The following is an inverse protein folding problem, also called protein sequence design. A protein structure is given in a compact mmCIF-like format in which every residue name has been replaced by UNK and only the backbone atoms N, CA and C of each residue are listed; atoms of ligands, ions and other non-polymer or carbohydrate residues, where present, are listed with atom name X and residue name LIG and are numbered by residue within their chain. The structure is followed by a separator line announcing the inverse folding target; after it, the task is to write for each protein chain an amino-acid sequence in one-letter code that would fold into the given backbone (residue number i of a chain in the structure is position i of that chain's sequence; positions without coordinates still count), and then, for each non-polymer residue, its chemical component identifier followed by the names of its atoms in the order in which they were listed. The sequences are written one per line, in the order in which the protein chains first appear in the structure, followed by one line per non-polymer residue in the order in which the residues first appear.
data_IF_078546934561
#
_entry.id   IF_078546934561
#
_cell.length_a   1.000
_cell.length_b   1.000
_cell.length_c   1.000
_cell.angle_alpha   90.00
_cell.angle_beta   90.00
_cell.angle_gamma   90.00
#
_symmetry.space_group_name_H-M   'P 1'
#
loop_
_entity.id
_entity.type
_entity.pdbx_description
1 polymer ?
#
# COMPACT_ATOMS: atom_id res chain seq x y z
N UNK A 1 -9.61 4.87 33.45
CA UNK A 1 -8.23 5.17 33.03
C UNK A 1 -8.49 6.51 31.69
N UNK A 2 -7.42 7.37 32.36
CA UNK A 2 -7.16 8.33 32.14
C UNK A 2 -7.23 9.07 30.35
N UNK A 3 -7.70 9.90 29.79
CA UNK A 3 -8.10 10.75 28.51
C UNK A 3 -6.38 10.29 27.84
N UNK A 4 -5.62 11.14 28.77
CA UNK A 4 -4.22 10.48 28.02
C UNK A 4 -3.97 9.33 27.31
N UNK A 5 -4.54 7.79 27.86
CA UNK A 5 -4.10 6.72 27.56
C UNK A 5 -4.72 6.58 25.63
N UNK A 6 -5.89 7.12 25.81
CA UNK A 6 -6.60 7.00 24.52
C UNK A 6 -6.39 8.08 23.62
N UNK A 7 -5.46 9.66 24.03
CA UNK A 7 -4.77 10.41 23.05
C UNK A 7 -3.63 9.74 22.61
N UNK A 8 -2.53 8.95 23.25
CA UNK A 8 -1.88 8.50 23.23
C UNK A 8 -2.27 6.90 22.24
N UNK A 9 -3.00 6.26 22.20
CA UNK A 9 -3.09 5.80 21.17
C UNK A 9 -3.54 5.86 19.79
N UNK A 10 -4.48 7.49 19.85
CA UNK A 10 -4.66 7.69 18.68
C UNK A 10 -3.24 8.38 17.89
N UNK A 11 -2.59 9.00 18.85
CA UNK A 11 -1.21 9.83 18.13
C UNK A 11 0.12 8.76 17.56
N UNK A 12 -0.10 7.47 18.70
CA UNK A 12 1.18 6.43 18.14
C UNK A 12 1.03 5.92 17.12
N UNK A 13 0.32 5.40 16.03
CA UNK A 13 0.40 5.67 14.53
C UNK A 13 0.94 6.71 13.93
N UNK A 14 0.44 8.05 14.19
CA UNK A 14 1.00 8.68 13.20
C UNK A 14 2.96 9.04 13.85
N UNK A 15 3.65 8.52 14.80
CA UNK A 15 5.07 8.81 15.25
C UNK A 15 5.37 7.15 14.54
N UNK A 16 4.58 6.20 15.15
CA UNK A 16 5.51 4.91 14.51
C UNK A 16 5.34 4.39 13.46
N UNK A 17 4.36 4.83 12.28
CA UNK A 17 4.53 4.59 10.86
C UNK A 17 5.19 5.11 10.04
N UNK A 18 5.96 6.46 10.37
CA UNK A 18 6.62 7.50 9.66
C UNK A 18 8.07 6.99 10.26
N UNK A 19 8.10 6.48 11.40
CA UNK A 19 9.64 6.45 11.98
C UNK A 19 9.86 4.84 11.59
N UNK A 20 8.97 4.05 11.44
CA UNK A 20 9.20 2.62 10.50
C UNK A 20 9.49 2.59 9.28
N UNK A 21 8.89 3.36 8.11
CA UNK A 21 9.25 3.36 7.38
C UNK A 21 10.10 4.26 6.86
N UNK A 22 10.69 5.50 7.50
CA UNK A 22 12.30 6.11 7.47
C UNK A 22 13.08 5.27 7.66
N UNK A 23 12.83 4.50 8.94
CA UNK A 23 14.34 3.01 9.00
C UNK A 23 14.12 1.55 8.20
N UNK A 24 12.96 1.82 7.37
CA UNK A 24 13.30 0.78 6.64
C UNK A 24 13.44 1.27 5.33
N UNK A 25 13.77 2.87 5.08
CA UNK A 25 14.49 3.80 3.54
C UNK A 25 15.71 3.79 4.19
N UNK A 26 15.84 3.76 5.16
CA UNK A 26 17.39 4.51 5.62
C UNK A 26 18.73 3.32 5.96
N UNK A 27 18.03 2.22 6.30
CA UNK A 27 18.61 1.07 6.35
C UNK A 27 18.94 0.49 4.97
N UNK A 28 18.60 0.55 4.13
CA UNK A 28 18.48 -0.34 2.92
C UNK A 28 18.03 -1.35 3.32
N UNK A 29 17.29 -1.75 3.92
CA UNK A 29 17.16 -3.17 4.51
C UNK A 29 17.65 -4.64 3.59
N UNK A 30 19.06 -4.93 4.15
CA UNK A 30 18.96 -6.30 3.32
C UNK A 30 17.80 -7.56 3.64
N UNK A 31 17.09 -7.28 3.93
CA UNK A 31 15.54 -8.37 4.37
C UNK A 31 14.84 -8.33 3.04
N UNK A 32 14.87 -6.15 2.09
CA UNK A 32 14.01 -6.15 1.24
C UNK A 32 15.29 -5.68 0.10
N UNK A 33 15.16 -7.36 -1.03
CA UNK A 33 15.88 -6.97 -2.00
C UNK A 33 16.57 -5.63 -2.62
N UNK A 34 18.35 -5.26 -2.10
CA UNK A 34 18.56 -3.80 -2.65
C UNK A 34 19.22 -4.37 -4.31
N UNK A 35 19.05 -5.38 -5.36
CA UNK A 35 19.07 -5.86 -5.95
C UNK A 35 18.19 -6.22 -7.00
N UNK A 36 17.73 -5.82 -8.23
CA UNK A 36 16.85 -6.98 -9.28
C UNK A 36 17.40 -8.08 -9.57
N UNK A 37 16.79 -9.21 -9.15
CA UNK A 37 17.93 -10.28 -9.53
C UNK A 37 17.93 -10.75 -10.78
N UNK A 38 18.80 -10.99 -11.64
CA UNK A 38 19.31 -11.64 -12.69
C UNK A 38 18.72 -13.45 -12.59
N UNK A 39 17.31 -13.53 -13.42
CA UNK A 39 17.14 -14.75 -13.24
C UNK A 39 16.86 -14.93 -14.70
N UNK A 40 16.80 -16.54 -15.76
CA UNK A 40 16.74 -16.51 -16.79
C UNK A 40 15.80 -16.98 -17.02
N UNK A 41 14.80 -17.01 -18.50
CA UNK A 41 13.66 -17.11 -18.34
C UNK A 41 13.52 -18.56 -18.34
N UNK A 42 12.40 -19.37 -17.66
CA UNK A 42 11.56 -20.55 -17.67
C UNK A 42 10.33 -20.87 -18.39
N UNK A 43 10.42 -21.85 -18.48
CA UNK A 43 8.86 -22.06 -19.44
C UNK A 43 7.70 -22.31 -17.98
N UNK A 44 7.80 -23.16 -17.56
CA UNK A 44 7.06 -23.67 -16.33
C UNK A 44 6.60 -22.56 -15.12
N UNK A 45 7.10 -21.39 -15.04
CA UNK A 45 7.27 -20.31 -13.80
C UNK A 45 8.01 -18.83 -14.77
N UNK A 46 6.70 -18.20 -13.88
CA UNK A 46 7.39 -16.88 -13.34
C UNK A 46 8.78 -16.00 -12.98
N UNK A 47 9.82 -15.64 -13.71
CA UNK A 47 10.86 -15.38 -13.37
C UNK A 47 11.26 -14.05 -13.24
N UNK A 48 12.27 -13.30 -12.95
CA UNK A 48 11.97 -12.13 -12.70
C UNK A 48 12.30 -11.56 -14.59
N UNK A 49 12.77 -12.08 -15.45
CA UNK A 49 13.23 -11.96 -16.71
C UNK A 49 11.85 -11.69 -17.01
N UNK A 50 10.59 -12.26 -16.87
CA UNK A 50 9.20 -12.21 -17.09
C UNK A 50 8.86 -11.05 -16.41
N UNK A 51 8.93 -10.66 -15.41
CA UNK A 51 8.64 -9.06 -15.02
C UNK A 51 9.07 -7.83 -15.53
N UNK A 52 10.30 -8.32 -16.26
CA UNK A 52 11.03 -6.96 -16.95
C UNK A 52 10.43 -7.17 -18.48
N UNK A 53 10.05 -8.00 -18.85
CA UNK A 53 9.79 -8.19 -20.34
C UNK A 53 8.48 -8.49 -20.66
N UNK A 54 7.59 -8.76 -19.62
CA UNK A 54 6.28 -9.46 -20.00
C UNK A 54 6.28 -10.60 -20.16
N UNK A 55 5.27 -11.25 -19.52
CA UNK A 55 5.06 -13.06 -19.24
C UNK A 55 4.19 -13.28 -20.10
N UNK A 56 4.29 -14.44 -21.18
CA UNK A 56 3.54 -15.72 -22.14
C UNK A 56 3.37 -16.35 -21.26
N UNK A 57 3.66 -16.52 -20.02
CA UNK A 57 2.78 -18.35 -18.63
C UNK A 57 1.34 -17.78 -19.26
N UNK A 58 1.04 -19.00 -19.32
CA UNK A 58 -0.92 -19.49 -19.02
C UNK A 58 -1.22 -18.49 -17.77
N UNK A 59 -2.14 -17.80 -17.55
CA UNK A 59 -2.24 -16.94 -16.28
C UNK A 59 -2.78 -17.91 -15.04
N UNK A 60 -1.74 -17.90 -13.94
CA UNK A 60 -2.77 -18.95 -12.26
C UNK A 60 -3.67 -18.27 -12.00
N UNK A 61 -3.87 -17.08 -12.54
CA UNK A 61 -5.13 -16.51 -11.38
C UNK A 61 -6.18 -15.93 -12.45
N UNK A 62 -7.77 -15.93 -12.34
CA UNK A 62 -8.62 -15.41 -13.18
C UNK A 62 -8.17 -14.26 -13.80
N UNK A 63 -8.57 -14.50 -15.07
CA UNK A 63 -8.62 -13.27 -16.18
C UNK A 63 -8.80 -12.18 -15.69
N UNK A 64 -10.40 -12.07 -14.94
CA UNK A 64 -10.93 -10.61 -14.53
C UNK A 64 -9.95 -10.27 -13.20
N UNK A 65 -9.16 -10.49 -12.61
CA UNK A 65 -8.67 -10.02 -11.53
C UNK A 65 -7.37 -9.36 -12.37
N UNK A 66 -6.29 -10.49 -12.98
CA UNK A 66 -4.74 -10.42 -13.54
C UNK A 66 -4.83 -9.90 -14.45
N UNK A 67 -5.65 -9.89 -15.78
CA UNK A 67 -5.13 -9.87 -16.85
C UNK A 67 -5.19 -7.96 -16.80
N UNK A 68 -5.20 -8.14 -18.14
CA UNK A 68 -4.42 -6.37 -18.82
C UNK A 68 -5.71 -5.89 -18.68
N UNK A 69 -6.90 -6.56 -18.90
CA UNK A 69 -8.62 -5.84 -19.17
C UNK A 69 -9.19 -6.09 -17.76
N UNK A 70 -8.82 -7.03 -16.98
CA UNK A 70 -9.00 -7.21 -15.49
C UNK A 70 -9.29 -6.04 -14.87
N UNK A 71 -8.94 -6.43 -13.16
CA UNK A 71 -9.43 -5.49 -12.14
C UNK A 71 -7.72 -4.89 -11.95
N UNK A 72 -6.90 -5.48 -12.01
CA UNK A 72 -5.25 -5.41 -12.20
C UNK A 72 -5.05 -4.10 -13.43
N UNK A 73 -5.16 -4.69 -14.56
CA UNK A 73 -4.54 -3.97 -15.29
C UNK A 73 -5.27 -2.41 -15.66
N UNK A 74 -7.14 -2.62 -15.63
CA UNK A 74 -7.89 -1.71 -15.42
C UNK A 74 -6.89 -0.53 -14.05
N UNK A 75 -6.16 -0.91 -13.12
CA UNK A 75 -6.03 -0.12 -11.79
C UNK A 75 -4.89 0.24 -12.72
N UNK A 76 -4.11 -0.45 -13.14
CA UNK A 76 -2.76 0.08 -13.58
C UNK A 76 -2.89 1.23 -14.36
N UNK A 77 -3.87 0.79 -15.91
CA UNK A 77 -4.38 2.12 -16.68
C UNK A 77 -5.21 3.30 -16.09
N UNK A 78 -5.65 3.23 -14.86
CA UNK A 78 -5.84 4.20 -14.68
C UNK A 78 -4.69 5.23 -13.36
N UNK A 79 -3.82 4.90 -13.07
CA UNK A 79 -2.98 5.12 -12.44
C UNK A 79 -1.80 6.11 -13.55
N UNK A 80 -1.64 5.12 -14.77
CA UNK A 80 -1.17 5.75 -15.79
C UNK A 80 -1.27 6.72 -16.13
N UNK A 81 -3.39 6.89 -16.31
CA UNK A 81 -3.71 8.19 -16.63
C UNK A 81 -3.66 9.24 -15.49
N UNK A 82 -3.66 8.84 -14.54
CA UNK A 82 -3.75 10.19 -13.75
C UNK A 82 -2.26 10.70 -13.37
N UNK A 83 -1.24 9.86 -13.65
CA UNK A 83 0.20 9.96 -13.73
C UNK A 83 0.37 10.95 -14.71
N UNK A 84 -0.13 10.89 -15.82
CA UNK A 84 0.16 11.66 -17.20
C UNK A 84 -0.63 12.58 -17.07
N UNK A 85 -1.75 12.99 -16.30
CA UNK A 85 -2.43 14.65 -15.92
C UNK A 85 -1.51 15.22 -14.95
N UNK A 86 -1.16 14.49 -14.08
CA UNK A 86 -0.20 15.21 -13.03
C UNK A 86 0.86 15.86 -13.41
N UNK A 87 1.73 14.88 -14.26
CA UNK A 87 3.02 15.46 -14.89
C UNK A 87 3.03 15.01 -16.31
N UNK A 88 2.41 16.01 -16.99
CA UNK A 88 2.32 15.66 -18.67
C UNK A 88 3.39 15.65 -19.48
N UNK A 89 4.70 16.07 -19.05
CA UNK A 89 5.89 16.63 -19.32
C UNK A 89 7.07 15.25 -19.17
N UNK A 90 6.63 14.14 -18.10
CA UNK A 90 7.04 12.66 -17.94
C UNK A 90 6.60 12.30 -17.22
N UNK A 91 5.18 11.30 -18.04
CA UNK A 91 4.59 10.47 -17.49
C UNK A 91 4.71 9.36 -16.57
N UNK A 92 6.11 8.91 -16.96
CA UNK A 92 6.54 7.98 -16.11
C UNK A 92 6.87 8.37 -14.61
N UNK A 93 7.62 9.95 -14.92
CA UNK A 93 7.64 10.79 -13.14
C UNK A 93 5.97 10.62 -12.23
N UNK A 94 4.75 11.18 -13.70
CA UNK A 94 3.88 11.03 -12.95
C UNK A 94 3.12 9.74 -12.07
N UNK A 95 3.31 8.97 -12.89
CA UNK A 95 2.93 7.17 -12.51
C UNK A 95 3.70 7.08 -10.82
N UNK A 96 4.98 7.07 -10.67
CA UNK A 96 5.62 7.37 -9.56
C UNK A 96 4.73 7.73 -8.67
N UNK A 97 5.08 9.35 -9.26
CA UNK A 97 4.28 10.56 -7.85
C UNK A 97 2.60 9.71 -7.74
N UNK A 98 1.92 9.47 -8.45
CA UNK A 98 0.64 8.95 -8.45
C UNK A 98 0.54 7.87 -7.11
N UNK A 99 1.64 7.03 -7.61
CA UNK A 99 1.71 5.66 -6.76
C UNK A 99 2.36 5.57 -5.22
N UNK A 100 3.07 6.61 -4.75
CA UNK A 100 3.70 7.15 -3.55
C UNK A 100 2.24 7.87 -3.12
N UNK A 101 1.70 9.15 -3.65
CA UNK A 101 0.48 9.60 -3.00
C UNK A 101 -0.69 8.65 -2.88
N UNK A 102 -1.16 7.90 -3.30
CA UNK A 102 -2.19 6.71 -3.13
C UNK A 102 -1.51 5.91 -1.83
N UNK A 103 -0.48 5.11 -2.12
CA UNK A 103 0.23 4.31 -1.19
C UNK A 103 0.84 4.72 0.23
N UNK A 104 1.31 5.41 -0.36
CA UNK A 104 2.07 6.15 1.17
C UNK A 104 1.24 7.35 1.94
N UNK A 105 0.16 7.89 1.25
CA UNK A 105 -0.35 8.91 1.94
C UNK A 105 -1.98 8.95 2.25
N UNK A 106 -2.54 8.27 0.43
CA UNK A 106 -4.00 8.41 0.42
C UNK A 106 -4.82 6.97 1.65
N UNK A 107 -3.94 6.07 1.32
CA UNK A 107 -4.34 4.36 2.19
C UNK A 107 -4.02 4.71 3.24
N UNK A 108 -2.78 5.05 4.10
CA UNK A 108 -2.74 5.08 5.15
C UNK A 108 -3.36 6.03 6.02
N UNK A 109 -3.74 7.30 5.46
CA UNK A 109 -4.97 8.54 5.99
C UNK A 109 -5.68 7.69 6.49
N UNK A 110 -6.59 6.89 5.11
CA UNK A 110 -7.70 6.25 5.51
C UNK A 110 -7.15 4.78 6.27
N UNK A 111 -7.33 4.41 6.50
CA UNK A 111 -6.89 3.29 7.24
C UNK A 111 -6.27 3.68 8.79
N UNK A 112 -6.13 5.06 8.94
CA UNK A 112 -5.38 5.85 10.46
C UNK A 112 -6.99 6.28 10.62
N UNK A 113 -7.78 7.13 9.81
CA UNK A 113 -9.74 7.45 10.28
C UNK A 113 -10.54 6.31 10.48
N UNK A 114 -10.01 4.99 9.65
CA UNK A 114 -10.96 3.93 10.30
C UNK A 114 -10.38 3.42 11.36
N UNK A 115 -8.96 3.57 11.70
CA UNK A 115 -8.51 3.35 13.10
C UNK A 115 -9.86 4.04 14.17
N UNK A 116 -9.42 5.28 13.93
CA UNK A 116 -10.40 5.97 14.90
C UNK A 116 -11.15 6.11 15.51
N UNK A 117 -11.98 5.99 14.32
CA UNK A 117 -13.31 5.36 14.23
C UNK A 117 -13.65 4.14 14.83
N UNK A 118 -12.75 3.15 15.05
CA UNK A 118 -12.85 1.97 16.07
C UNK A 118 -12.33 2.08 17.27
N UNK A 119 -11.76 2.96 17.58
CA UNK A 119 -11.18 3.36 19.08
C UNK A 119 -12.56 4.50 19.71
N UNK A 120 -12.63 5.42 19.21
CA UNK A 120 -14.21 5.77 19.12
C UNK A 120 -15.55 4.87 19.45
N UNK A 121 -15.56 3.96 18.63
CA UNK A 121 -16.48 2.55 19.11
C UNK A 121 -15.69 2.14 20.18
N UNK A 122 -15.03 1.86 20.83
CA UNK A 122 -14.33 1.27 21.80
C UNK A 122 -14.73 2.16 23.37
N UNK A 123 -14.57 3.18 22.96
CA UNK A 123 -14.33 3.34 24.21
C UNK A 123 -16.16 4.22 24.33
N UNK A 124 -16.99 4.12 23.48
CA UNK A 124 -18.71 4.04 23.66
C UNK A 124 -18.94 2.41 24.69
N UNK A 125 -18.66 1.13 23.62
CA UNK A 125 -18.88 0.17 24.42
C UNK A 125 -18.47 0.50 25.66
N UNK A 126 -17.39 0.55 26.27
CA UNK A 126 -16.82 0.40 27.66
C UNK A 126 -17.82 1.13 28.52
N UNK A 127 -18.17 2.66 27.86
CA UNK A 127 -18.85 3.47 28.82
C UNK A 127 -20.13 2.78 29.01
N UNK A 128 -20.88 2.08 27.85
CA UNK A 128 -22.12 1.54 28.05
C UNK A 128 -22.14 0.43 29.31
N UNK A 129 -20.64 -0.44 29.51
CA UNK A 129 -20.66 -1.32 30.02
C UNK A 129 -20.31 -1.19 31.70
N UNK A 130 -20.03 -0.03 31.49
CA UNK A 130 -20.00 0.93 32.98
C UNK A 130 -21.02 1.27 33.47
N UNK A 131 -21.88 1.55 32.67
CA UNK A 131 -23.46 2.64 33.43
C UNK A 131 -24.37 1.56 33.20
N UNK A 132 -24.28 0.13 32.71
CA UNK A 132 -25.12 -1.05 33.32
C UNK A 132 -24.53 -1.84 33.97
N UNK A 133 -23.64 -1.44 35.04
CA UNK A 133 -23.02 -2.20 36.00
C UNK A 133 -23.04 -0.82 37.62
#
# INVERSE_FOLDING_TARGET
MKRHVWFLLAIAPLALVPAAFTAVLATGSPVLRAAIPIEAHARDHCTWHCHNHGCSHAPSLPLALAGDGGLYGKTIAGLKAAGKAVVPSAPHVGYGVVNLALFCVAWPGLMYALYLVALSQRRKLLALRRGAS
#
